data_IF_739932746550
#
_entry.id   IF_739932746550
#
_cell.length_a   1.000
_cell.length_b   1.000
_cell.length_c   1.000
_cell.angle_alpha   90.00
_cell.angle_beta   90.00
_cell.angle_gamma   90.00
#
_symmetry.space_group_name_H-M   'P 1'
#
loop_
_entity.id
_entity.type
_entity.pdbx_description
1 polymer ?
#
# COMPACT_ATOMS: atom_id res chain seq x y z
N UNK A 1 -9.97 1.51 -11.78
CA UNK A 1 -9.96 2.89 -12.39
C UNK A 1 -11.49 3.62 -11.59
N UNK A 2 -11.81 4.82 -11.20
CA UNK A 2 -13.12 5.64 -10.24
C UNK A 2 -13.82 5.76 -11.78
N UNK A 3 -15.11 5.52 -11.67
CA UNK A 3 -16.33 5.79 -12.47
C UNK A 3 -17.26 6.73 -12.19
N UNK A 4 -18.19 7.31 -12.56
CA UNK A 4 -19.48 7.70 -11.85
C UNK A 4 -20.66 8.07 -13.01
N UNK A 5 -21.68 7.72 -12.57
CA UNK A 5 -22.78 8.42 -13.42
C UNK A 5 -23.04 10.12 -12.99
N UNK A 6 -24.21 10.52 -13.93
CA UNK A 6 -24.58 12.03 -13.65
C UNK A 6 -25.44 12.11 -12.75
N UNK A 7 -25.47 11.04 -11.65
CA UNK A 7 -26.85 11.15 -10.24
C UNK A 7 -25.70 11.27 -8.99
N UNK A 8 -24.65 11.19 -8.89
CA UNK A 8 -23.37 10.61 -8.02
C UNK A 8 -23.02 9.55 -7.50
N UNK A 9 -23.57 8.88 -8.28
CA UNK A 9 -23.30 7.24 -8.30
C UNK A 9 -21.72 6.81 -8.28
N UNK A 10 -21.12 7.17 -7.82
CA UNK A 10 -19.09 7.04 -8.20
C UNK A 10 -19.06 5.29 -7.39
N UNK A 11 -18.43 4.94 -7.98
CA UNK A 11 -17.49 3.58 -8.02
C UNK A 11 -16.38 3.42 -8.37
N UNK A 12 -15.86 2.22 -8.31
CA UNK A 12 -14.43 1.82 -8.48
C UNK A 12 -14.63 0.67 -9.24
N UNK A 13 -14.29 -0.31 -10.53
CA UNK A 13 -14.21 -1.51 -11.50
C UNK A 13 -13.65 -2.80 -9.93
N UNK A 14 -14.24 -3.47 -9.87
CA UNK A 14 -14.26 -4.39 -9.11
C UNK A 14 -13.37 -5.41 -9.78
N UNK A 15 -14.16 -6.01 -10.87
CA UNK A 15 -13.82 -7.11 -11.89
C UNK A 15 -13.62 -6.65 -13.16
N UNK A 16 -13.10 -7.18 -14.04
CA UNK A 16 -13.57 -7.35 -15.69
C UNK A 16 -13.47 -8.77 -15.77
N UNK A 17 -14.80 -9.17 -16.72
CA UNK A 17 -15.17 -10.09 -17.00
C UNK A 17 -15.40 -10.36 -18.77
N UNK A 18 -14.62 -11.26 -18.49
CA UNK A 18 -14.83 -11.43 -20.43
C UNK A 18 -16.52 -11.95 -20.91
N UNK A 19 -16.49 -11.27 -21.75
CA UNK A 19 -17.68 -11.24 -22.92
C UNK A 19 -18.40 -12.17 -22.82
N UNK A 20 -17.84 -13.60 -22.60
CA UNK A 20 -18.82 -15.67 -22.51
C UNK A 20 -19.24 -15.19 -20.89
N UNK A 21 -18.67 -14.54 -20.26
CA UNK A 21 -19.32 -15.25 -18.93
C UNK A 21 -20.60 -14.02 -18.34
N UNK A 22 -20.50 -13.23 -19.52
CA UNK A 22 -21.79 -11.71 -19.03
C UNK A 22 -23.03 -12.03 -19.11
N UNK A 23 -23.85 -11.79 -18.08
CA UNK A 23 -25.03 -12.55 -18.85
C UNK A 23 -25.95 -11.89 -19.78
N UNK A 24 -26.86 -12.50 -20.44
CA UNK A 24 -27.31 -11.86 -22.12
C UNK A 24 -28.43 -12.13 -21.83
N UNK A 25 -29.24 -11.05 -22.53
CA UNK A 25 -30.91 -11.28 -23.22
C UNK A 25 -31.33 -12.14 -24.48
N UNK A 26 -32.34 -12.08 -24.20
CA UNK A 26 -32.77 -13.11 -25.88
C UNK A 26 -32.25 -12.40 -26.50
N UNK A 27 -32.23 -11.17 -27.08
CA UNK A 27 -31.77 -10.42 -28.44
C UNK A 27 -29.96 -10.66 -28.49
N UNK A 28 -29.69 -11.30 -27.55
CA UNK A 28 -27.72 -11.21 -27.30
C UNK A 28 -27.41 -9.69 -27.07
N UNK A 29 -28.10 -8.90 -26.22
CA UNK A 29 -27.82 -7.42 -25.50
C UNK A 29 -26.96 -8.38 -24.00
N UNK A 30 -25.51 -7.72 -24.32
CA UNK A 30 -24.86 -7.73 -23.53
C UNK A 30 -24.77 -6.79 -22.32
N UNK A 31 -24.15 -6.47 -21.05
CA UNK A 31 -24.63 -5.22 -20.36
C UNK A 31 -22.82 -4.81 -20.36
N UNK A 32 -22.39 -3.66 -20.67
CA UNK A 32 -21.02 -3.45 -20.13
C UNK A 32 -20.89 -3.15 -18.41
N UNK A 33 -21.90 -2.14 -18.15
CA UNK A 33 -21.81 -2.12 -16.59
C UNK A 33 -22.44 -2.74 -15.79
N UNK A 34 -22.45 -3.75 -14.68
CA UNK A 34 -23.17 -4.60 -13.70
C UNK A 34 -23.47 -3.44 -13.04
N UNK A 35 -24.29 -2.79 -12.25
CA UNK A 35 -24.53 -1.97 -10.87
C UNK A 35 -25.04 -2.81 -9.90
N UNK A 36 -24.37 -2.68 -8.42
CA UNK A 36 -25.27 -3.73 -7.50
C UNK A 36 -26.49 -2.94 -7.22
N UNK A 37 -27.50 -3.78 -6.89
CA UNK A 37 -28.97 -3.18 -6.59
C UNK A 37 -29.13 -2.42 -5.66
N UNK A 38 -28.23 -2.59 -4.64
CA UNK A 38 -28.10 -2.56 -2.88
C UNK A 38 -27.70 -0.70 -3.14
N UNK A 39 -27.23 -0.42 -4.40
CA UNK A 39 -26.59 0.75 -4.37
C UNK A 39 -27.79 2.00 -4.64
N UNK A 40 -29.19 1.32 -4.99
CA UNK A 40 -30.05 2.10 -5.05
C UNK A 40 -30.98 2.75 -4.36
N UNK A 41 -31.69 1.63 -3.38
CA UNK A 41 -32.49 1.82 -2.55
C UNK A 41 -32.18 3.07 -1.81
N UNK A 42 -31.29 2.62 -1.01
CA UNK A 42 -30.66 3.46 0.16
C UNK A 42 -30.24 4.92 0.09
N UNK A 43 -30.17 5.45 -1.41
CA UNK A 43 -29.49 6.84 -1.86
C UNK A 43 -30.87 7.24 -2.53
N UNK A 44 -31.83 6.78 -2.87
CA UNK A 44 -32.99 7.73 -3.14
C UNK A 44 -32.95 8.06 -4.44
N UNK A 45 -31.69 7.61 -5.52
CA UNK A 45 -31.51 8.27 -6.77
C UNK A 45 -32.44 7.75 -8.04
N UNK A 46 -33.41 8.22 -7.49
CA UNK A 46 -34.75 7.58 -9.07
C UNK A 46 -34.41 8.39 -9.77
N UNK A 47 -33.91 9.35 -10.48
CA UNK A 47 -33.59 10.16 -11.61
C UNK A 47 -32.31 9.34 -11.66
N UNK A 48 -32.01 8.32 -11.58
CA UNK A 48 -30.78 7.28 -12.05
C UNK A 48 -31.75 6.40 -13.20
N UNK A 49 -32.98 5.56 -12.56
CA UNK A 49 -33.54 5.07 -13.13
C UNK A 49 -34.45 5.40 -14.14
N UNK A 50 -34.68 6.52 -13.97
CA UNK A 50 -35.57 7.56 -15.14
C UNK A 50 -34.69 7.41 -16.28
N UNK A 51 -33.53 7.82 -16.28
CA UNK A 51 -32.35 8.30 -16.89
C UNK A 51 -32.14 7.10 -18.02
N UNK A 52 -32.22 5.65 -16.96
CA UNK A 52 -31.79 4.14 -17.76
C UNK A 52 -32.88 3.96 -18.74
N UNK A 53 -34.13 3.97 -18.29
CA UNK A 53 -35.21 4.37 -18.95
C UNK A 53 -35.40 4.99 -20.30
N UNK A 54 -34.92 6.19 -19.91
CA UNK A 54 -34.97 7.49 -21.30
C UNK A 54 -33.81 7.16 -22.12
N UNK A 55 -32.96 6.49 -21.70
CA UNK A 55 -31.39 6.02 -22.73
C UNK A 55 -32.28 4.92 -23.27
N UNK A 56 -32.75 4.00 -23.37
CA UNK A 56 -32.99 2.93 -23.39
C UNK A 56 -34.53 3.40 -24.87
N UNK A 57 -35.35 4.05 -24.46
CA UNK A 57 -36.42 4.23 -25.12
C UNK A 57 -36.10 5.58 -26.09
N UNK A 58 -34.99 6.55 -25.75
CA UNK A 58 -34.02 7.19 -26.68
C UNK A 58 -33.73 6.09 -27.89
N UNK A 59 -32.69 4.57 -27.78
CA UNK A 59 -32.20 4.14 -27.97
C UNK A 59 -32.61 3.55 -29.26
N UNK A 60 -33.93 3.23 -28.93
CA UNK A 60 -34.95 2.72 -30.13
C UNK A 60 -35.67 3.16 -30.58
N UNK A 61 -36.11 4.77 -30.19
CA UNK A 61 -36.91 5.79 -30.86
C UNK A 61 -36.02 6.74 -32.13
N UNK A 62 -34.81 6.45 -31.56
CA UNK A 62 -33.94 7.70 -32.74
C UNK A 62 -34.27 9.34 -32.04
N UNK A 63 -35.57 9.40 -31.15
CA UNK A 63 -36.51 10.75 -31.11
C UNK A 63 -35.69 11.07 -29.20
N UNK A 64 -34.51 12.65 -29.72
CA UNK A 64 -34.40 12.76 -27.83
C UNK A 64 -35.61 13.16 -27.00
N UNK A 65 -34.68 12.23 -25.91
CA UNK A 65 -35.92 12.90 -24.85
C UNK A 65 -35.59 13.45 -23.67
N UNK A 66 -36.28 14.94 -23.58
CA UNK A 66 -36.03 15.88 -23.31
C UNK A 66 -36.11 15.54 -21.16
N UNK A 67 -34.89 15.25 -20.38
CA UNK A 67 -34.30 15.34 -19.19
C UNK A 67 -34.20 17.05 -18.36
N UNK A 68 -35.27 17.95 -19.47
CA UNK A 68 -34.89 18.86 -18.34
C UNK A 68 -35.86 19.44 -17.05
N UNK A 69 -34.76 19.87 -16.37
CA UNK A 69 -35.50 19.95 -14.61
C UNK A 69 -37.35 20.59 -14.80
N UNK A 70 -38.07 19.81 -14.17
CA UNK A 70 -39.77 20.31 -14.59
C UNK A 70 -39.93 20.92 -16.13
N UNK A 71 -39.37 20.66 -17.08
CA UNK A 71 -40.34 20.19 -18.46
C UNK A 71 -39.67 19.12 -19.16
N UNK A 72 -39.45 18.29 -18.53
CA UNK A 72 -39.44 16.83 -18.98
C UNK A 72 -40.67 15.79 -19.50
N UNK A 73 -39.90 14.76 -20.59
CA UNK A 73 -40.71 13.95 -21.43
C UNK A 73 -41.48 13.11 -20.04
N UNK A 74 -43.00 12.90 -20.19
CA UNK A 74 -43.50 12.34 -19.30
C UNK A 74 -43.04 10.57 -18.62
N UNK A 75 -43.16 10.60 -17.54
CA UNK A 75 -42.83 9.04 -17.96
C UNK A 75 -43.51 7.59 -18.10
N UNK A 76 -45.08 8.07 -18.18
CA UNK A 76 -46.33 7.28 -19.13
C UNK A 76 -45.43 7.48 -20.71
N UNK A 77 -44.94 8.35 -21.22
CA UNK A 77 -44.51 8.50 -22.24
C UNK A 77 -43.44 7.67 -23.04
N UNK A 78 -42.77 7.52 -22.05
CA UNK A 78 -41.38 6.97 -22.16
C UNK A 78 -41.93 5.08 -22.35
N UNK A 79 -42.35 4.73 -21.21
CA UNK A 79 -42.95 3.34 -21.24
C UNK A 79 -43.68 3.30 -22.64
N UNK A 80 -44.69 4.02 -23.13
CA UNK A 80 -45.29 3.87 -24.30
C UNK A 80 -44.44 3.36 -25.46
N UNK A 81 -43.07 4.33 -25.58
CA UNK A 81 -42.27 4.37 -26.52
C UNK A 81 -41.63 2.50 -26.17
N UNK A 82 -41.53 2.04 -25.09
CA UNK A 82 -40.76 0.76 -24.89
C UNK A 82 -41.73 0.13 -25.45
N UNK A 83 -42.77 0.16 -25.19
CA UNK A 83 -44.01 -0.91 -25.59
C UNK A 83 -44.22 -0.58 -27.13
N UNK A 84 -43.95 0.34 -27.56
CA UNK A 84 -43.92 0.39 -29.12
C UNK A 84 -43.28 -0.55 -29.84
N UNK A 85 -42.12 -0.46 -29.02
CA UNK A 85 -40.33 -1.25 -29.96
C UNK A 85 -40.42 -2.87 -29.01
N UNK A 86 -41.29 -2.95 -28.56
CA UNK A 86 -41.74 -5.06 -28.40
C UNK A 86 -41.18 -4.55 -26.65
N UNK A 87 -40.50 -3.71 -26.39
CA UNK A 87 -39.55 -3.94 -24.88
C UNK A 87 -40.73 -3.77 -24.12
N UNK A 88 -40.81 -4.51 -22.72
CA UNK A 88 -41.84 -4.07 -21.09
C UNK A 88 -41.34 -2.46 -20.97
N UNK A 89 -42.70 -2.48 -20.57
CA UNK A 89 -43.06 -1.21 -20.05
C UNK A 89 -42.32 -0.26 -18.78
N UNK A 90 -42.04 -1.74 -18.15
CA UNK A 90 -41.08 -1.55 -16.21
C UNK A 90 -39.55 -1.39 -16.83
N UNK A 91 -38.71 -1.58 -18.10
CA UNK A 91 -37.72 -1.86 -18.76
C UNK A 91 -36.84 -2.98 -18.37
N UNK A 92 -37.49 -3.67 -17.17
CA UNK A 92 -36.96 -5.14 -16.99
C UNK A 92 -37.05 -6.23 -18.11
N UNK A 93 -35.73 -7.05 -18.42
CA UNK A 93 -35.47 -7.76 -19.05
C UNK A 93 -35.44 -9.53 -18.77
N UNK A 94 -35.58 -10.47 -19.46
CA UNK A 94 -35.09 -11.57 -19.20
C UNK A 94 -33.63 -11.92 -19.44
N UNK A 95 -32.65 -12.65 -18.65
CA UNK A 95 -31.65 -12.91 -18.79
C UNK A 95 -30.86 -14.15 -18.14
N UNK A 96 -30.16 -15.05 -19.42
CA UNK A 96 -29.58 -15.74 -19.13
C UNK A 96 -28.16 -15.74 -18.66
N UNK A 97 -27.84 -16.75 -17.92
CA UNK A 97 -26.47 -16.59 -17.21
C UNK A 97 -25.58 -17.28 -18.57
N UNK A 98 -24.57 -16.25 -18.85
CA UNK A 98 -23.50 -16.45 -19.71
C UNK A 98 -22.57 -17.98 -19.32
N UNK A 99 -22.03 -18.38 -17.70
CA UNK A 99 -21.72 -19.70 -17.89
C UNK A 99 -22.30 -21.01 -17.75
N UNK A 100 -23.40 -21.22 -17.06
CA UNK A 100 -24.57 -21.79 -16.80
C UNK A 100 -25.83 -21.90 -18.56
N UNK A 101 -25.40 -21.35 -19.02
CA UNK A 101 -27.00 -21.13 -19.80
C UNK A 101 -28.24 -21.00 -19.46
N UNK A 102 -28.26 -21.25 -17.77
CA UNK A 102 -29.72 -21.23 -17.33
C UNK A 102 -30.47 -19.78 -17.26
N UNK A 103 -31.54 -19.89 -17.70
CA UNK A 103 -32.63 -18.38 -17.36
C UNK A 103 -31.68 -18.36 -15.85
N UNK A 104 -32.21 -16.61 -15.53
CA UNK A 104 -31.73 -15.98 -14.18
C UNK A 104 -33.21 -15.80 -14.05
N UNK A 105 -33.12 -16.72 -12.53
CA UNK A 105 -34.74 -16.27 -11.49
C UNK A 105 -34.37 -14.75 -11.19
N UNK A 106 -35.34 -13.89 -12.16
CA UNK A 106 -36.29 -13.10 -12.08
C UNK A 106 -35.82 -11.73 -13.10
N UNK A 107 -36.64 -10.99 -13.49
CA UNK A 107 -36.41 -9.83 -14.16
C UNK A 107 -35.33 -8.46 -14.11
N UNK A 108 -34.37 -8.56 -14.53
CA UNK A 108 -33.13 -7.62 -14.32
C UNK A 108 -33.83 -6.57 -15.31
N UNK A 109 -33.52 -5.16 -14.42
CA UNK A 109 -33.66 -4.18 -14.70
C UNK A 109 -32.28 -3.79 -15.80
N UNK A 110 -32.65 -3.30 -17.21
CA UNK A 110 -31.73 -2.48 -17.96
C UNK A 110 -32.11 -1.47 -18.41
N UNK A 111 -31.09 -0.47 -18.94
CA UNK A 111 -31.22 0.46 -19.41
C UNK A 111 -29.81 1.20 -19.98
N UNK A 112 -29.90 2.71 -20.78
CA UNK A 112 -29.04 2.78 -20.89
C UNK A 112 -28.38 4.31 -20.13
N UNK A 113 -27.51 4.78 -19.30
CA UNK A 113 -27.06 5.61 -18.84
C UNK A 113 -25.76 6.00 -18.77
N UNK A 114 -25.47 7.20 -18.92
CA UNK A 114 -24.17 8.31 -19.17
C UNK A 114 -23.33 8.07 -17.85
N UNK A 115 -22.05 7.34 -17.78
CA UNK A 115 -21.27 6.91 -17.16
C UNK A 115 -20.17 8.09 -17.43
N UNK A 116 -19.26 8.66 -16.24
CA UNK A 116 -18.35 9.59 -16.52
C UNK A 116 -16.98 9.06 -15.58
N UNK A 117 -15.95 8.32 -16.88
CA UNK A 117 -14.13 7.89 -16.18
C UNK A 117 -13.27 9.54 -15.70
N UNK A 118 -13.37 9.05 -14.17
CA UNK A 118 -12.86 10.24 -13.03
C UNK A 118 -11.69 10.06 -13.20
N UNK A 119 -10.47 11.09 -13.19
CA UNK A 119 -9.31 10.98 -13.53
C UNK A 119 -8.61 10.31 -11.87
N UNK A 120 -9.26 9.79 -11.03
CA UNK A 120 -8.82 8.86 -9.70
C UNK A 120 -8.50 7.75 -10.41
N UNK A 121 -6.94 7.46 -11.04
CA UNK A 121 -7.11 6.39 -11.49
C UNK A 121 -6.08 5.27 -10.61
N UNK A 122 -6.04 4.29 -10.54
CA UNK A 122 -5.40 3.55 -9.47
C UNK A 122 -3.91 3.57 -9.99
N UNK A 123 -3.64 3.76 -11.05
CA UNK A 123 -2.13 3.46 -11.67
C UNK A 123 -1.12 4.70 -11.37
N UNK A 124 -1.98 6.14 -10.61
CA UNK A 124 -1.34 6.83 -10.17
C UNK A 124 -1.30 6.80 -8.10
N UNK A 125 -2.10 5.95 -7.83
CA UNK A 125 -2.22 5.79 -6.43
C UNK A 125 -1.54 4.86 -5.66
N UNK A 126 -1.20 4.05 -6.59
CA UNK A 126 -0.24 2.52 -6.03
C UNK A 126 1.03 3.26 -5.53
N UNK A 127 1.17 3.06 -4.26
CA UNK A 127 2.88 3.36 -3.51
C UNK A 127 2.95 2.16 -2.90
N UNK A 128 4.55 1.66 -3.15
CA UNK A 128 5.06 1.22 -1.84
C UNK A 128 6.64 1.44 -2.01
N UNK A 129 6.98 0.93 -0.53
CA UNK A 129 8.39 1.46 -0.08
C UNK A 129 9.19 0.42 0.84
N UNK A 130 9.93 -0.22 0.28
CA UNK A 130 10.56 -0.91 0.84
C UNK A 130 12.13 -0.06 1.98
N UNK A 131 13.06 0.35 1.01
CA UNK A 131 13.81 1.20 1.49
C UNK A 131 14.10 2.44 0.59
N UNK A 132 14.31 3.22 1.04
CA UNK A 132 14.44 4.92 -0.03
C UNK A 132 15.14 5.54 0.74
N UNK A 133 15.09 6.88 0.36
CA UNK A 133 15.34 8.05 0.65
C UNK A 133 15.23 8.80 2.07
N UNK A 134 15.95 9.47 2.82
CA UNK A 134 15.70 9.94 4.40
C UNK A 134 15.89 11.51 4.04
N UNK A 135 14.99 12.04 5.20
CA UNK A 135 15.10 13.18 5.34
C UNK A 135 16.18 13.39 6.30
N UNK A 136 17.05 14.97 5.72
CA UNK A 136 18.70 14.84 6.40
C UNK A 136 18.45 15.24 7.98
N UNK A 137 17.71 15.84 8.16
CA UNK A 137 17.53 16.97 9.59
C UNK A 137 17.29 15.43 10.43
N UNK A 138 15.86 14.78 10.33
CA UNK A 138 15.30 13.64 11.60
C UNK A 138 15.51 12.30 10.73
N UNK A 139 16.18 12.01 9.81
CA UNK A 139 16.76 11.12 9.11
C UNK A 139 15.31 10.19 9.29
N UNK A 140 14.16 10.58 9.18
CA UNK A 140 12.93 9.20 8.94
C UNK A 140 12.90 9.44 7.04
N UNK A 141 12.05 8.54 6.39
CA UNK A 141 11.25 8.38 5.53
C UNK A 141 10.88 9.76 4.84
N UNK A 142 11.08 10.19 3.72
CA UNK A 142 10.48 11.30 2.67
C UNK A 142 9.09 10.87 2.92
N UNK A 143 8.97 12.52 2.44
CA UNK A 143 7.10 12.60 1.84
C UNK A 143 6.53 12.39 0.29
N UNK A 144 5.57 11.85 -0.25
CA UNK A 144 5.46 12.17 -1.35
C UNK A 144 5.92 10.63 -2.07
N UNK A 145 5.15 10.15 -3.22
CA UNK A 145 5.28 9.23 -4.13
C UNK A 145 6.00 8.88 -4.84
N UNK A 146 6.43 10.33 -5.61
CA UNK A 146 7.76 11.11 -6.18
C UNK A 146 8.82 11.10 -5.46
N UNK A 147 9.55 11.44 -4.41
CA UNK A 147 10.38 11.25 -3.54
C UNK A 147 10.41 9.63 -3.14
N UNK A 148 9.65 8.60 -3.82
CA UNK A 148 10.07 7.61 -3.19
C UNK A 148 9.36 7.02 -1.45
N UNK A 149 8.60 8.37 -1.19
CA UNK A 149 8.38 8.40 0.26
C UNK A 149 7.74 7.23 1.36
N UNK A 150 8.07 7.21 1.94
CA UNK A 150 6.88 5.98 2.81
C UNK A 150 5.57 6.50 3.29
N UNK A 151 5.10 5.75 3.82
CA UNK A 151 3.45 5.98 4.62
C UNK A 151 3.98 6.42 6.12
N UNK A 152 3.10 7.67 6.23
CA UNK A 152 3.22 7.93 8.00
C UNK A 152 2.63 6.99 8.83
N UNK A 153 3.00 6.15 9.57
CA UNK A 153 2.79 5.68 11.07
C UNK A 153 2.44 7.00 12.09
N UNK A 154 0.92 7.07 12.31
CA UNK A 154 0.56 8.31 12.96
C UNK A 154 0.31 7.49 14.99
N UNK A 155 0.04 8.64 15.76
CA UNK A 155 -0.74 8.44 17.06
C UNK A 155 -1.57 7.02 16.68
N UNK A 156 -2.92 7.82 15.94
CA UNK A 156 -3.90 6.85 15.98
C UNK A 156 -3.47 5.15 15.23
N UNK A 157 -2.90 4.94 14.50
CA UNK A 157 -2.03 3.80 13.95
C UNK A 157 -1.11 3.13 15.35
N UNK A 158 -0.57 3.89 15.52
CA UNK A 158 0.14 3.27 17.05
C UNK A 158 -0.62 2.75 17.88
N UNK A 159 -1.33 3.66 18.36
CA UNK A 159 -2.93 3.25 19.28
C UNK A 159 -3.33 1.96 19.37
N UNK A 160 -3.67 1.93 17.70
CA UNK A 160 -4.44 0.61 17.29
C UNK A 160 -3.24 -0.47 17.89
N UNK A 161 -2.63 -0.53 17.63
CA UNK A 161 -1.00 -1.63 17.59
C UNK A 161 -1.45 -1.95 19.22
N UNK A 162 -1.48 -0.54 19.86
CA UNK A 162 -1.52 -0.91 21.79
C UNK A 162 -2.48 -1.48 22.01
N UNK A 163 -4.11 -1.51 21.39
CA UNK A 163 -5.28 -1.87 21.61
C UNK A 163 -5.11 -3.00 21.42
N UNK A 164 -4.16 -3.77 20.86
CA UNK A 164 -4.19 -5.03 20.17
C UNK A 164 -3.23 -5.87 21.43
N UNK A 165 -2.57 -5.07 21.99
CA UNK A 165 -0.94 -5.62 22.47
C UNK A 165 0.02 -5.73 21.79
N UNK A 166 0.17 -5.64 20.81
CA UNK A 166 1.30 -6.06 19.83
C UNK A 166 2.92 -5.18 19.87
N UNK A 167 3.04 -5.75 21.38
CA UNK A 167 4.21 -4.74 21.58
C UNK A 167 5.26 -4.91 20.97
N UNK A 168 5.41 -5.99 20.55
CA UNK A 168 6.86 -6.27 19.73
C UNK A 168 6.80 -5.97 18.06
N UNK A 169 5.64 -5.76 17.50
CA UNK A 169 5.11 -4.84 16.31
C UNK A 169 4.94 -3.61 16.60
N UNK A 170 4.77 -3.27 17.35
CA UNK A 170 5.11 -1.62 17.49
C UNK A 170 6.13 -0.96 18.07
N UNK A 171 6.97 -1.42 18.63
CA UNK A 171 8.72 -1.89 18.57
C UNK A 171 9.36 -1.57 16.69
N UNK A 172 8.73 -2.92 16.36
CA UNK A 172 9.35 -2.83 15.08
C UNK A 172 8.97 -1.68 14.10
N UNK A 173 7.58 -1.25 13.94
CA UNK A 173 7.10 -0.27 13.09
C UNK A 173 7.76 1.32 13.45
N UNK A 174 7.65 1.53 14.45
CA UNK A 174 8.86 2.69 15.47
C UNK A 174 9.80 3.23 15.38
N UNK A 175 10.89 1.68 15.79
CA UNK A 175 11.98 1.97 16.08
C UNK A 175 12.87 1.43 14.78
N UNK A 176 13.10 -0.01 14.31
CA UNK A 176 13.46 -0.40 13.41
C UNK A 176 13.04 -0.64 12.08
N UNK A 177 12.17 0.07 11.61
CA UNK A 177 11.69 0.17 10.46
C UNK A 177 11.80 2.09 10.11
N UNK A 178 12.31 2.54 10.71
CA UNK A 178 12.06 3.89 10.62
C UNK A 178 13.95 4.52 10.71
N UNK A 179 13.90 4.70 12.05
CA UNK A 179 15.00 5.78 12.42
C UNK A 179 15.77 5.36 13.68
N UNK A 180 15.85 4.10 13.55
CA UNK A 180 16.89 3.19 14.44
C UNK A 180 18.33 3.44 14.58
N UNK A 181 18.76 4.26 15.71
CA UNK A 181 20.20 4.86 15.55
C UNK A 181 20.88 3.73 17.16
N UNK A 182 21.90 3.58 17.13
CA UNK A 182 23.09 3.16 18.14
C UNK A 182 23.74 4.56 18.52
N UNK A 183 23.70 5.27 19.75
CA UNK A 183 24.33 6.28 20.27
C UNK A 183 25.10 5.98 21.55
N UNK A 184 26.24 6.28 21.72
CA UNK A 184 27.23 6.47 23.54
C UNK A 184 26.46 7.26 24.17
N UNK A 185 26.16 6.81 25.69
CA UNK A 185 25.61 7.87 26.53
C UNK A 185 26.77 6.98 27.98
N UNK A 186 27.51 8.01 28.74
CA UNK A 186 27.95 8.22 30.09
C UNK A 186 27.26 7.26 31.37
N UNK A 187 27.72 7.12 31.70
CA UNK A 187 27.12 6.08 32.82
C UNK A 187 26.78 7.06 34.06
N UNK A 188 27.91 7.72 34.18
CA UNK A 188 28.02 8.94 35.07
C UNK A 188 26.88 10.15 34.90
N UNK A 189 26.90 10.81 33.59
CA UNK A 189 26.63 11.88 33.24
C UNK A 189 25.22 11.91 32.73
N UNK A 190 24.97 10.67 32.17
CA UNK A 190 23.70 10.22 31.41
C UNK A 190 23.64 10.88 30.06
N UNK A 191 24.90 11.85 29.87
CA UNK A 191 25.02 12.34 28.19
C UNK A 191 25.51 11.58 27.17
N UNK A 192 24.80 12.23 25.86
CA UNK A 192 25.51 11.49 24.93
C UNK A 192 26.92 11.56 25.12
N UNK A 193 27.72 10.35 24.41
CA UNK A 193 29.73 10.64 24.82
C UNK A 193 29.81 10.57 23.15
N UNK A 194 30.96 11.09 22.94
CA UNK A 194 31.64 11.52 21.37
C UNK A 194 32.47 10.65 21.45
N UNK A 195 32.43 9.53 20.08
CA UNK A 195 33.57 8.33 19.78
C UNK A 195 34.11 9.31 18.60
N UNK A 196 35.09 9.38 19.60
CA UNK A 196 36.78 9.82 18.28
C UNK A 196 37.54 8.57 18.08
N UNK A 197 36.90 8.61 16.90
CA UNK A 197 37.13 7.26 15.74
C UNK A 197 38.93 7.50 15.22
N UNK A 198 39.57 8.90 15.26
CA UNK A 198 40.86 9.06 15.06
C UNK A 198 41.80 8.39 16.22
N UNK A 199 41.54 8.69 17.45
CA UNK A 199 42.06 8.38 18.45
C UNK A 199 42.15 7.46 19.26
N UNK A 200 40.75 6.54 18.76
CA UNK A 200 40.30 4.83 19.17
C UNK A 200 39.62 5.56 21.20
N UNK A 201 39.21 6.51 20.95
CA UNK A 201 38.55 6.97 22.59
C UNK A 201 37.47 7.48 22.38
N UNK A 202 36.52 7.06 23.62
CA UNK A 202 35.31 7.33 24.17
C UNK A 202 34.91 7.88 25.10
N UNK A 203 34.82 9.30 24.83
CA UNK A 203 34.71 10.23 26.12
C UNK A 203 33.32 11.01 26.17
N UNK A 204 33.13 11.20 27.40
CA UNK A 204 31.78 12.33 27.94
C UNK A 204 32.64 13.64 27.97
N UNK A 205 31.86 14.45 27.15
CA UNK A 205 32.35 15.91 27.18
C UNK A 205 32.61 16.57 28.24
N UNK A 206 31.38 16.15 29.71
CA UNK A 206 31.55 16.74 30.89
C UNK A 206 32.84 16.34 31.70
N UNK A 207 32.57 14.92 32.21
CA UNK A 207 33.22 13.98 33.09
C UNK A 207 34.63 13.08 32.75
N UNK A 208 35.19 13.50 31.17
CA UNK A 208 35.91 13.08 30.65
C UNK A 208 36.27 11.29 30.91
N UNK A 209 35.50 10.89 31.63
CA UNK A 209 34.86 9.38 31.91
C UNK A 209 34.90 8.49 30.66
N UNK A 210 36.09 7.41 30.93
CA UNK A 210 35.91 6.21 29.81
C UNK A 210 34.51 5.41 29.86
N UNK A 211 34.13 5.21 30.71
CA UNK A 211 33.03 4.95 30.85
C UNK A 211 31.62 5.09 29.89
N UNK A 212 31.15 4.40 29.02
CA UNK A 212 29.84 5.16 28.19
C UNK A 212 29.69 3.65 27.53
N UNK A 213 28.18 3.48 27.42
CA UNK A 213 27.57 2.07 26.72
C UNK A 213 26.84 2.26 25.41
N UNK A 214 26.47 1.60 24.58
CA UNK A 214 26.12 1.77 23.41
C UNK A 214 24.41 1.77 23.64
N UNK A 215 23.46 2.60 23.42
CA UNK A 215 22.36 2.61 23.56
C UNK A 215 21.41 2.65 22.43
N UNK A 216 20.62 1.55 22.34
CA UNK A 216 19.56 2.42 21.05
C UNK A 216 18.59 2.97 21.08
N UNK A 217 18.32 3.61 20.33
CA UNK A 217 17.04 4.64 20.64
C UNK A 217 16.56 4.80 19.01
N UNK A 218 15.77 5.93 18.79
CA UNK A 218 15.10 6.48 17.90
C UNK A 218 15.87 7.62 17.29
N UNK A 219 16.16 8.10 16.18
CA UNK A 219 16.88 9.07 15.73
C UNK A 219 16.45 10.72 16.40
N UNK A 220 15.00 10.48 16.26
CA UNK A 220 14.00 11.78 16.31
C UNK A 220 14.01 11.72 17.82
N UNK A 221 14.67 10.72 19.14
CA UNK A 221 14.36 11.44 20.46
C UNK A 221 15.78 11.87 20.50
N UNK A 222 16.74 10.93 19.81
CA UNK A 222 18.35 11.89 19.72
C UNK A 222 18.12 13.47 19.81
N UNK A 223 17.39 13.94 18.65
CA UNK A 223 17.30 15.10 17.91
C UNK A 223 16.57 15.77 19.18
N UNK A 224 16.08 15.66 19.66
CA UNK A 224 14.88 16.38 20.81
C UNK A 224 15.83 16.35 21.91
N UNK A 225 16.73 15.90 22.54
CA UNK A 225 17.72 15.92 23.74
C UNK A 225 18.81 16.88 22.97
N UNK A 226 19.21 16.91 21.65
CA UNK A 226 19.77 18.02 21.36
C UNK A 226 18.98 19.40 21.16
N UNK A 227 17.63 19.56 20.87
CA UNK A 227 17.12 20.85 20.61
C UNK A 227 16.68 21.34 22.42
N UNK A 228 16.85 20.11 22.89
CA UNK A 228 16.14 20.56 24.74
C UNK A 228 18.33 21.09 25.52
N UNK A 229 18.62 20.55 24.58
CA UNK A 229 20.53 20.97 25.30
C UNK A 229 20.72 22.69 24.72
N UNK A 230 20.03 22.81 23.37
CA UNK A 230 19.94 23.88 23.03
C UNK A 230 19.12 25.18 23.61
N UNK A 231 18.28 24.69 24.18
CA UNK A 231 17.66 25.41 25.54
C UNK A 231 17.81 25.86 26.75
N UNK A 232 18.86 25.25 26.69
CA UNK A 232 19.78 25.04 27.85
C UNK A 232 19.22 24.26 29.30
N UNK A 233 18.03 23.06 28.41
CA UNK A 233 18.12 21.89 29.26
C UNK A 233 18.97 20.77 29.37
N UNK A 234 19.31 20.66 30.59
CA UNK A 234 20.37 19.46 30.22
C UNK A 234 19.47 18.08 30.32
N UNK A 235 19.28 17.67 29.53
CA UNK A 235 18.58 16.03 29.69
C UNK A 235 19.63 14.60 29.82
N UNK A 236 19.38 14.00 31.12
CA UNK A 236 20.19 12.68 31.92
C UNK A 236 19.01 12.18 31.72
N UNK A 237 20.03 11.17 30.76
CA UNK A 237 19.77 9.50 30.63
C UNK A 237 20.09 8.68 31.66
N UNK A 238 19.11 8.15 32.30
CA UNK A 238 20.00 6.90 33.30
C UNK A 238 19.48 5.42 32.94
N UNK A 239 20.94 4.98 32.20
CA UNK A 239 21.21 3.79 32.11
C UNK A 239 20.86 2.70 33.16
N UNK A 240 19.96 1.80 33.18
CA UNK A 240 20.54 0.19 33.60
C UNK A 240 20.93 -1.08 32.51
N UNK A 241 20.72 -2.04 33.46
CA UNK A 241 21.39 -3.39 32.64
C UNK A 241 20.02 -4.02 32.09
N UNK A 242 20.38 -4.73 31.00
CA UNK A 242 19.75 -5.03 29.88
C UNK A 242 18.48 -6.03 30.62
N UNK A 243 19.13 -6.51 31.27
CA UNK A 243 18.75 -7.88 32.15
C UNK A 243 18.68 -7.75 33.69
N UNK A 244 17.56 -7.49 34.58
CA UNK A 244 18.11 -7.51 36.10
C UNK A 244 18.22 -8.74 36.75
N UNK A 245 19.52 -9.01 37.70
CA UNK A 245 20.21 -10.13 38.03
C UNK A 245 21.52 -10.60 37.58
N UNK A 246 21.90 -10.05 36.80
CA UNK A 246 23.73 -10.33 36.23
C UNK A 246 24.98 -9.35 37.26
N UNK A 247 25.36 -9.69 37.91
CA UNK A 247 26.53 -8.56 38.10
C UNK A 247 26.88 -8.11 36.63
N UNK A 248 27.13 -6.59 36.64
CA UNK A 248 27.38 -6.17 35.31
C UNK A 248 28.81 -7.02 35.22
N UNK A 249 29.54 -7.42 34.90
CA UNK A 249 30.58 -8.05 34.34
C UNK A 249 31.56 -6.95 34.11
N UNK A 250 32.32 -6.48 34.76
CA UNK A 250 33.43 -5.19 34.96
C UNK A 250 34.23 -5.56 33.54
N UNK A 251 33.59 -4.93 32.57
CA UNK A 251 34.49 -4.95 31.11
C UNK A 251 35.46 -4.08 31.13
N UNK A 252 36.93 -4.24 31.42
CA UNK A 252 38.26 -3.21 31.71
C UNK A 252 37.83 -2.22 30.59
N UNK A 253 38.12 -0.93 31.32
CA UNK A 253 37.93 0.59 30.67
C UNK A 253 38.68 0.68 29.43
N UNK A 254 38.85 0.00 28.87
CA UNK A 254 39.85 0.31 27.25
C UNK A 254 39.55 -1.26 26.83
N UNK A 255 38.70 -1.43 25.97
CA UNK A 255 38.46 -2.79 24.80
C UNK A 255 38.67 -2.17 23.48
N UNK A 256 40.28 -2.73 23.07
CA UNK A 256 40.46 -2.72 21.94
C UNK A 256 39.72 -3.23 20.61
N UNK A 257 38.74 -2.56 20.04
CA UNK A 257 38.31 -3.22 19.11
C UNK A 257 38.16 -4.83 18.45
N UNK A 258 39.43 -5.24 18.84
CA UNK A 258 39.81 -6.56 18.65
C UNK A 258 39.14 -7.85 19.21
N UNK A 259 38.53 -7.24 20.17
CA UNK A 259 37.18 -8.59 20.99
C UNK A 259 35.88 -8.52 20.23
N UNK A 260 35.65 -7.60 19.83
CA UNK A 260 33.86 -7.26 19.14
C UNK A 260 34.07 -7.95 17.95
N UNK A 261 34.84 -8.30 17.09
CA UNK A 261 35.34 -8.82 15.89
C UNK A 261 35.52 -10.46 16.08
N UNK A 262 35.54 -11.27 17.15
CA UNK A 262 35.38 -12.44 17.32
C UNK A 262 34.30 -12.66 17.76
N UNK A 263 33.29 -12.10 18.50
CA UNK A 263 31.75 -12.11 18.75
C UNK A 263 31.44 -11.78 17.34
N UNK A 264 31.21 -11.18 16.08
CA UNK A 264 30.16 -10.58 15.38
C UNK A 264 31.22 -11.81 14.24
N UNK A 265 32.14 -12.05 14.20
CA UNK A 265 32.79 -13.50 13.57
C UNK A 265 31.61 -14.63 13.87
N UNK A 266 31.55 -14.79 15.23
CA UNK A 266 31.36 -16.09 15.86
C UNK A 266 29.99 -16.08 15.52
N UNK A 267 28.90 -15.09 15.85
CA UNK A 267 27.35 -14.34 15.47
C UNK A 267 27.26 -14.68 13.66
N UNK A 268 27.97 -14.16 12.71
CA UNK A 268 28.06 -14.82 11.65
C UNK A 268 28.53 -15.92 11.10
N UNK A 269 29.21 -16.78 11.80
CA UNK A 269 29.35 -17.98 11.14
C UNK A 269 28.36 -18.63 11.98
N UNK A 270 27.27 -18.34 13.03
CA UNK A 270 26.09 -19.06 13.25
C UNK A 270 24.81 -18.80 12.72
N UNK A 271 24.85 -17.25 12.11
CA UNK A 271 23.98 -17.29 11.18
C UNK A 271 24.27 -17.62 9.79
N UNK A 272 24.95 -18.18 9.29
CA UNK A 272 25.55 -18.97 8.05
C UNK A 272 25.49 -21.04 8.19
N UNK A 273 25.47 -21.00 9.44
CA UNK A 273 25.09 -22.67 9.60
C UNK A 273 23.83 -23.05 9.96
N UNK A 274 23.12 -21.59 10.23
CA UNK A 274 21.28 -21.75 10.37
C UNK A 274 20.80 -21.47 8.88
N UNK A 275 21.19 -20.65 7.90
CA UNK A 275 20.62 -20.33 6.99
C UNK A 275 21.36 -21.41 5.78
N UNK A 276 22.13 -22.47 6.23
CA UNK A 276 22.60 -23.07 4.99
C UNK A 276 22.37 -24.47 5.33
N UNK A 277 21.26 -24.81 6.07
CA UNK A 277 20.63 -25.78 6.75
C UNK A 277 19.54 -26.09 5.97
N UNK A 278 19.20 -24.83 6.17
CA UNK A 278 17.27 -23.96 5.34
C UNK A 278 17.52 -23.97 3.62
N UNK A 279 17.67 -24.63 3.06
CA UNK A 279 17.63 -24.93 1.55
C UNK A 279 16.44 -26.20 0.87
N UNK A 280 15.19 -26.20 0.84
CA UNK A 280 14.33 -26.92 0.33
C UNK A 280 15.61 -27.39 -1.27
N UNK A 281 15.58 -28.57 -1.21
CA UNK A 281 15.79 -29.33 -1.95
C UNK A 281 15.18 -29.19 -3.34
N UNK A 282 15.36 -28.66 -4.79
CA UNK A 282 14.74 -28.10 -5.62
C UNK A 282 13.88 -29.71 -6.68
N UNK A 283 12.53 -29.17 -7.03
CA UNK A 283 11.91 -30.61 -7.26
C UNK A 283 12.71 -30.96 -8.75
N UNK A 284 12.46 -32.67 -8.67
CA UNK A 284 12.96 -33.18 -9.74
C UNK A 284 11.86 -33.11 -11.12
N UNK A 285 12.56 -32.13 -11.78
CA UNK A 285 11.99 -32.19 -13.41
C UNK A 285 12.48 -33.71 -13.93
N UNK A 286 11.35 -34.15 -14.27
CA UNK A 286 11.33 -34.99 -15.59
C UNK A 286 12.07 -34.44 -17.07
N UNK A 287 13.28 -35.30 -17.38
CA UNK A 287 14.27 -34.93 -18.48
C UNK A 287 12.90 -35.53 -19.38
N UNK A 288 12.15 -34.62 -20.48
CA UNK A 288 11.76 -34.73 -21.31
C UNK A 288 12.68 -34.31 -22.70
N UNK A 289 13.33 -35.19 -23.35
CA UNK A 289 14.05 -34.59 -24.56
C UNK A 289 13.08 -33.77 -25.44
N UNK A 290 13.32 -32.47 -26.06
CA UNK A 290 13.24 -32.10 -27.69
C UNK A 290 13.71 -31.08 -27.52
N UNK A 291 14.99 -30.30 -28.14
CA UNK A 291 14.80 -31.16 -29.92
C UNK A 291 15.18 -29.96 -30.45
N UNK A 292 16.50 -29.17 -31.06
CA UNK A 292 16.88 -28.06 -31.99
C UNK A 292 16.41 -26.74 -31.61
N UNK A 293 17.51 -25.76 -31.95
CA UNK A 293 18.17 -25.01 -33.05
C UNK A 293 18.94 -24.17 -32.01
N UNK A 294 20.30 -23.05 -32.88
CA UNK A 294 21.24 -22.93 -32.10
C UNK A 294 20.58 -20.83 -32.80
N UNK A 295 20.61 -20.23 -31.88
CA UNK A 295 20.19 -18.88 -31.99
C UNK A 295 21.82 -17.80 -32.48
N UNK A 296 21.48 -17.55 -33.52
CA UNK A 296 22.83 -16.06 -34.07
C UNK A 296 22.69 -15.55 -33.21
N UNK A 297 24.37 -15.20 -33.08
CA UNK A 297 24.94 -13.83 -32.74
C UNK A 297 24.86 -12.52 -33.08
N UNK A 298 24.43 -11.21 -32.18
CA UNK A 298 24.20 -10.09 -33.08
C UNK A 298 25.62 -9.23 -32.88
N UNK A 299 25.80 -8.54 -34.11
CA UNK A 299 26.85 -8.26 -34.55
C UNK A 299 27.30 -6.27 -34.10
N UNK A 300 28.64 -6.23 -33.23
CA UNK A 300 29.09 -4.71 -33.12
C UNK A 300 28.54 -4.02 -34.04
N UNK A 301 28.55 -2.84 -33.75
CA UNK A 301 27.89 -1.61 -34.14
C UNK A 301 28.81 -0.89 -33.66
N UNK A 302 29.20 0.03 -34.73
CA UNK A 302 30.65 0.90 -35.12
C UNK A 302 29.97 2.37 -35.05
N UNK A 303 30.33 3.36 -33.80
CA UNK A 303 30.00 4.68 -34.12
C UNK A 303 31.26 5.21 -34.93
N UNK A 304 30.72 5.85 -35.88
CA UNK A 304 31.17 6.39 -37.04
C UNK A 304 30.68 7.93 -36.24
N UNK A 305 31.25 8.94 -35.93
CA UNK A 305 30.97 10.38 -35.56
C UNK A 305 31.00 11.25 -37.12
N UNK A 306 30.02 11.82 -36.92
CA UNK A 306 30.12 13.60 -37.33
C UNK A 306 28.99 14.50 -36.90
#
# INVERSE_FOLDING_TARGET
>A
DKFSSRHGQKGVIGAIVPEEDLPFTEDGIKPDLLLNPHSVPSRMTVGHLLEMLGGKAYSLSGKEVDGTPFDSTPYEELKKMLKEHGFRSDGKETFYDGVTGERIEGEIFVGIVGYQRLFHMVSHKIQARSRGPVQILTRQPTEGKEKEGGLRFGEMEGETLVGHGAAMLLQEKFIDDSDKTTELVCEKCGVIAINDRIRNKRYCSLCSGSRVYPVEMAYGFKLLLDELKALGVLPRIIIKDKVEGTPAKEKPSIVPENEIKIEEKEELTKEKSETESEKPEPPLEKKEKVGKEPAEKPKKKEKKGE
#
